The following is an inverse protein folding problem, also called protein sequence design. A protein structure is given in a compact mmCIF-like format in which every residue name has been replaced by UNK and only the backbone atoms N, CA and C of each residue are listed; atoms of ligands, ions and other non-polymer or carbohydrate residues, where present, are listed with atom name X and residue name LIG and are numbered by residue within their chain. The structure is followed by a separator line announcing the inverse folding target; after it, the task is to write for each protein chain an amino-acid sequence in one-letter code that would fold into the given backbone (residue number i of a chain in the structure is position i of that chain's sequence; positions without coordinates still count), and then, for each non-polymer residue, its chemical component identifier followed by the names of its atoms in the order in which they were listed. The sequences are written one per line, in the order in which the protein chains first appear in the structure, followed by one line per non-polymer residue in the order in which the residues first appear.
data_IF_748235708279
#
_entry.id   IF_748235708279
#
_cell.length_a   1.000
_cell.length_b   1.000
_cell.length_c   1.000
_cell.angle_alpha   90.00
_cell.angle_beta   90.00
_cell.angle_gamma   90.00
#
_symmetry.space_group_name_H-M   'P 1'
#
loop_
_entity.id
_entity.type
_entity.pdbx_description
1 polymer ?
#
# COMPACT_ATOMS: atom_id res chain seq x y z
N UNK A 1 14.24 -15.71 -20.82
CA UNK A 1 12.67 -15.41 -19.86
C UNK A 1 12.01 -16.70 -19.89
N UNK A 2 11.42 -17.58 -18.82
CA UNK A 2 10.79 -18.76 -18.74
C UNK A 2 8.85 -17.88 -20.29
N UNK A 3 9.03 -17.28 -19.75
CA UNK A 3 7.45 -16.81 -20.14
C UNK A 3 7.36 -15.08 -20.51
N UNK A 4 6.55 -15.25 -21.25
CA UNK A 4 5.98 -13.87 -21.46
C UNK A 4 5.19 -13.09 -20.45
N UNK A 5 4.90 -11.83 -20.54
CA UNK A 5 3.72 -11.66 -19.57
C UNK A 5 2.49 -11.62 -19.80
N UNK A 6 2.36 -11.82 -21.52
CA UNK A 6 0.33 -12.44 -22.26
C UNK A 6 0.73 -13.91 -21.41
N UNK A 7 1.36 -14.54 -21.42
CA UNK A 7 1.60 -16.14 -21.45
C UNK A 7 1.35 -16.18 -19.53
N UNK A 8 2.14 -15.55 -18.84
CA UNK A 8 1.75 -14.92 -17.37
C UNK A 8 0.22 -14.65 -17.20
N UNK A 9 -0.61 -13.36 -17.87
CA UNK A 9 -1.36 -13.43 -17.17
C UNK A 9 -2.72 -14.69 -17.77
N UNK A 10 -2.48 -15.32 -18.94
CA UNK A 10 -3.52 -16.34 -19.15
C UNK A 10 -3.42 -17.52 -18.05
N UNK A 11 -2.11 -17.76 -17.81
CA UNK A 11 -2.03 -18.61 -16.65
C UNK A 11 -2.42 -18.27 -15.53
N UNK A 12 -2.13 -17.15 -14.61
CA UNK A 12 -2.78 -16.40 -14.03
C UNK A 12 -4.05 -15.95 -14.07
N UNK A 13 -4.51 -15.97 -14.84
CA UNK A 13 -6.05 -15.66 -15.05
C UNK A 13 -7.34 -17.11 -15.04
N UNK A 14 -6.68 -17.85 -15.01
CA UNK A 14 -7.63 -19.28 -14.84
C UNK A 14 -8.57 -19.24 -13.35
N UNK A 15 -9.21 -19.69 -13.32
CA UNK A 15 -10.10 -18.81 -11.91
C UNK A 15 -10.49 -20.74 -10.98
N UNK A 16 -9.65 -21.74 -11.73
CA UNK A 16 -9.17 -22.78 -10.80
C UNK A 16 -7.98 -23.20 -10.24
N UNK A 17 -6.88 -22.14 -10.71
CA UNK A 17 -5.56 -22.14 -10.59
C UNK A 17 -5.45 -21.98 -8.25
N UNK A 18 -6.62 -21.44 -8.09
CA UNK A 18 -6.72 -21.28 -6.64
C UNK A 18 -7.51 -22.34 -5.42
N UNK A 19 -8.16 -23.13 -6.20
CA UNK A 19 -9.19 -24.30 -5.74
C UNK A 19 -7.91 -25.38 -5.15
N UNK A 20 -8.55 -25.21 -3.65
CA UNK A 20 -7.53 -26.14 -3.19
C UNK A 20 -7.63 -27.66 -3.36
N UNK A 21 -8.68 -28.27 -4.03
CA UNK A 21 -9.08 -29.43 -4.83
C UNK A 21 -8.82 -29.69 -5.93
N UNK A 22 -8.19 -28.88 -6.60
CA UNK A 22 -7.42 -29.07 -8.23
C UNK A 22 -5.65 -29.01 -8.13
N UNK A 23 -5.13 -30.25 -8.86
CA UNK A 23 -4.04 -30.18 -8.91
C UNK A 23 -3.50 -29.09 -9.64
N UNK A 24 -2.21 -28.57 -8.68
CA UNK A 24 -1.41 -27.60 -9.51
C UNK A 24 -0.80 -28.22 -10.91
N UNK A 25 -0.86 -27.13 -11.77
CA UNK A 25 -0.33 -27.42 -13.04
C UNK A 25 1.61 -27.38 -12.75
N UNK A 26 1.92 -28.20 -13.54
CA UNK A 26 3.66 -28.60 -13.23
C UNK A 26 4.36 -27.50 -13.45
N UNK A 27 4.15 -26.54 -13.60
CA UNK A 27 4.84 -25.38 -14.37
C UNK A 27 4.61 -24.26 -12.85
N UNK A 28 4.04 -24.64 -11.89
CA UNK A 28 3.13 -23.64 -11.03
C UNK A 28 4.25 -22.89 -10.10
N UNK A 29 5.29 -23.29 -9.90
CA UNK A 29 6.26 -22.89 -9.10
C UNK A 29 7.42 -21.82 -10.03
N UNK A 30 7.36 -22.40 -11.59
CA UNK A 30 7.98 -21.27 -12.28
C UNK A 30 7.35 -19.96 -12.70
N UNK A 31 6.09 -20.21 -12.75
CA UNK A 31 5.17 -19.16 -13.00
C UNK A 31 4.94 -18.32 -11.81
N UNK A 32 5.31 -18.54 -10.50
CA UNK A 32 5.20 -18.14 -9.27
C UNK A 32 6.24 -17.05 -9.04
N UNK A 33 7.60 -18.12 -9.24
CA UNK A 33 9.04 -17.59 -9.16
C UNK A 33 9.21 -16.29 -10.19
N UNK A 34 8.50 -16.64 -11.30
CA UNK A 34 8.98 -15.27 -12.55
C UNK A 34 7.99 -14.10 -12.03
N UNK A 35 6.68 -14.47 -12.04
CA UNK A 35 5.67 -13.26 -11.73
C UNK A 35 6.53 -12.80 -10.26
N UNK A 36 6.99 -12.87 -9.16
CA UNK A 36 8.28 -12.35 -7.96
C UNK A 36 9.21 -11.86 -8.49
N UNK A 37 9.70 -12.08 -9.45
CA UNK A 37 11.05 -11.69 -10.02
C UNK A 37 10.61 -10.36 -10.68
N UNK A 38 9.06 -10.49 -11.04
CA UNK A 38 8.90 -9.39 -12.56
C UNK A 38 8.91 -7.74 -11.18
N UNK A 39 7.90 -8.81 -10.56
CA UNK A 39 6.95 -7.63 -9.13
C UNK A 39 8.48 -6.62 -8.52
N UNK A 40 9.35 -7.76 -8.24
CA UNK A 40 10.80 -7.16 -7.16
C UNK A 40 11.42 -6.07 -8.58
N UNK A 41 11.01 -6.44 -9.47
CA UNK A 41 11.90 -5.32 -10.53
C UNK A 41 10.86 -3.98 -10.77
N UNK A 42 10.07 -4.17 -10.59
CA UNK A 42 8.75 -3.04 -11.16
C UNK A 42 8.41 -3.23 -12.15
N UNK A 43 8.53 -4.30 -13.01
CA UNK A 43 7.83 -4.22 -14.17
C UNK A 43 6.15 -5.11 -14.38
N UNK A 44 5.41 -5.90 -13.63
CA UNK A 44 4.12 -6.13 -12.94
C UNK A 44 3.45 -5.11 -12.04
N UNK A 45 2.63 -5.24 -11.75
CA UNK A 45 2.19 -4.21 -10.41
C UNK A 45 1.03 -4.35 -10.06
N UNK A 46 0.64 -4.70 -8.66
CA UNK A 46 -0.96 -5.16 -8.32
C UNK A 46 -2.02 -4.08 -8.86
N UNK A 47 -1.60 -3.18 -9.32
CA UNK A 47 -2.56 -2.21 -9.91
C UNK A 47 -1.60 -1.08 -11.02
N UNK A 48 -2.78 -0.34 -11.90
CA UNK A 48 -2.26 0.54 -12.63
C UNK A 48 -3.17 1.38 -13.05
N UNK A 49 -2.43 3.03 -13.37
CA UNK A 49 -3.35 3.94 -13.86
C UNK A 49 -3.82 3.88 -15.43
N UNK A 50 -4.98 4.07 -15.82
CA UNK A 50 -5.72 4.28 -17.05
C UNK A 50 -5.32 5.84 -17.62
N UNK A 51 -5.24 6.04 -18.89
CA UNK A 51 -4.54 7.04 -19.12
C UNK A 51 -5.60 8.67 -18.61
N UNK A 52 -6.88 8.17 -18.15
CA UNK A 52 -7.48 9.23 -17.57
C UNK A 52 -7.95 9.03 -16.09
N UNK A 53 -6.58 8.42 -15.86
CA UNK A 53 -6.19 8.85 -14.21
C UNK A 53 -6.80 7.66 -13.51
N UNK A 54 -7.91 6.88 -14.20
CA UNK A 54 -8.86 5.77 -12.67
C UNK A 54 -7.42 4.52 -12.36
N UNK A 55 -7.36 4.38 -11.23
CA UNK A 55 -6.29 2.94 -11.08
C UNK A 55 -7.21 2.33 -11.08
N UNK A 56 -6.72 1.07 -11.63
CA UNK A 56 -7.30 -0.46 -11.99
C UNK A 56 -6.24 -1.46 -11.35
N UNK A 57 -7.54 -2.57 -10.43
CA UNK A 57 -6.74 -3.91 -9.85
C UNK A 57 -5.92 -4.80 -11.06
N UNK A 58 -4.97 -4.85 -10.81
CA UNK A 58 -4.11 -6.21 -11.77
C UNK A 58 -4.38 -7.27 -10.96
N UNK A 59 -6.34 -8.10 -11.53
CA UNK A 59 -6.22 -9.51 -10.70
C UNK A 59 -5.28 -10.71 -10.90
N UNK A 60 -4.74 -10.60 -11.88
CA UNK A 60 -3.41 -12.20 -12.04
C UNK A 60 -2.18 -11.86 -11.22
N UNK A 61 -1.89 -10.33 -11.16
CA UNK A 61 -0.97 -10.56 -10.41
C UNK A 61 -1.15 -10.34 -9.05
N UNK A 62 -2.19 -10.36 -8.15
CA UNK A 62 -2.48 -10.79 -7.26
C UNK A 62 -2.68 -12.24 -6.92
N UNK A 63 -3.44 -12.85 -8.26
CA UNK A 63 -3.33 -14.77 -8.27
C UNK A 63 -2.00 -14.83 -7.73
N UNK A 64 -1.07 -14.36 -8.65
CA UNK A 64 0.10 -14.76 -8.52
C UNK A 64 1.10 -14.89 -6.81
N UNK A 65 0.50 -14.21 -6.35
CA UNK A 65 0.78 -13.85 -4.91
C UNK A 65 0.37 -14.94 -4.05
N UNK A 66 -1.16 -15.63 -4.14
CA UNK A 66 -2.04 -16.34 -3.78
C UNK A 66 -1.53 -17.68 -4.29
N UNK A 67 -1.04 -17.70 -5.31
CA UNK A 67 -0.49 -18.78 -6.21
C UNK A 67 0.67 -19.38 -4.89
N UNK A 68 1.90 -18.40 -4.82
CA UNK A 68 2.91 -18.32 -3.82
C UNK A 68 1.99 -18.86 -2.28
N UNK A 69 1.34 -18.47 -1.96
CA UNK A 69 0.76 -18.84 -0.88
C UNK A 69 -0.08 -20.49 -0.59
N UNK A 70 -0.36 -20.74 -1.91
CA UNK A 70 -0.65 -21.96 -1.78
C UNK A 70 0.50 -23.34 -2.08
N UNK A 71 1.71 -23.01 -3.04
CA UNK A 71 2.47 -23.47 -2.85
C UNK A 71 3.41 -23.64 -2.01
N UNK A 72 3.47 -22.57 -1.48
CA UNK A 72 4.15 -22.34 -0.18
C UNK A 72 4.06 -23.51 1.23
N UNK A 73 5.27 -24.02 1.86
CA UNK A 73 4.85 -24.53 2.94
C UNK A 73 5.75 -23.78 4.07
N UNK A 74 4.66 -23.75 5.38
CA UNK A 74 5.64 -23.33 6.52
C UNK A 74 7.28 -24.33 7.24
N UNK A 75 7.87 -23.32 7.08
CA UNK A 75 9.25 -23.76 7.37
C UNK A 75 10.46 -23.28 8.85
N UNK A 76 10.84 -23.64 9.24
CA UNK A 76 12.54 -22.89 9.82
C UNK A 76 13.21 -21.92 9.11
N UNK A 77 12.55 -20.49 8.91
CA UNK A 77 13.36 -19.29 8.58
C UNK A 77 14.87 -18.70 9.01
N UNK A 78 15.59 -19.58 9.99
CA UNK A 78 16.57 -18.68 10.81
C UNK A 78 16.01 -17.99 11.78
N UNK A 79 16.88 -16.99 12.39
CA UNK A 79 16.79 -16.19 13.68
C UNK A 79 17.43 -15.75 13.93
N UNK A 80 17.88 -14.92 15.11
CA UNK A 80 19.23 -14.30 15.85
C UNK A 80 18.55 -14.40 17.36
N UNK A 81 19.67 -15.25 17.95
CA UNK A 81 19.60 -15.19 19.36
C UNK A 81 18.53 -16.02 19.62
N UNK A 82 17.54 -15.13 20.91
CA UNK A 82 16.23 -16.38 21.20
C UNK A 82 15.20 -16.50 20.07
N UNK A 83 15.20 -15.72 19.20
CA UNK A 83 13.85 -15.48 18.44
C UNK A 83 14.01 -16.16 16.95
N UNK A 84 13.09 -17.26 16.97
CA UNK A 84 12.97 -18.18 15.39
C UNK A 84 11.84 -17.76 14.65
N UNK A 85 11.99 -17.64 13.31
CA UNK A 85 10.92 -17.37 12.26
C UNK A 85 10.21 -18.46 11.71
N UNK A 86 9.08 -18.43 11.27
CA UNK A 86 8.72 -19.85 10.63
C UNK A 86 7.36 -19.07 9.89
N UNK A 87 7.72 -18.92 8.14
CA UNK A 87 6.72 -18.64 7.50
C UNK A 87 7.11 -19.56 6.06
N UNK A 88 6.15 -19.58 5.10
CA UNK A 88 6.24 -19.60 3.66
C UNK A 88 7.68 -19.70 3.21
N UNK A 89 8.16 -20.68 3.16
CA UNK A 89 9.24 -20.52 2.19
C UNK A 89 9.36 -19.84 0.71
N UNK A 90 8.23 -19.65 0.29
CA UNK A 90 7.77 -18.25 -0.71
C UNK A 90 7.92 -17.70 -0.26
N UNK A 91 7.67 -16.46 0.37
CA UNK A 91 8.06 -15.77 0.98
C UNK A 91 9.02 -14.99 1.93
N UNK A 92 10.10 -15.51 1.71
CA UNK A 92 11.28 -14.76 3.06
C UNK A 92 11.37 -13.74 2.73
N UNK A 93 12.34 -13.03 3.25
CA UNK A 93 12.93 -11.42 3.45
C UNK A 93 13.71 -11.23 2.30
N UNK A 94 13.26 -10.27 1.71
CA UNK A 94 13.99 -9.65 0.36
C UNK A 94 15.68 -9.11 0.69
N UNK A 95 16.59 -9.62 -0.14
CA UNK A 95 17.98 -9.63 0.38
C UNK A 95 17.83 -8.19 -0.57
N UNK A 96 18.78 -7.29 -0.02
CA UNK A 96 19.22 -5.75 -0.93
C UNK A 96 20.48 -5.76 -0.78
N UNK A 97 21.36 -5.15 -1.66
CA UNK A 97 23.12 -4.49 -2.18
C UNK A 97 22.85 -2.84 -1.85
N UNK A 98 23.89 -2.60 -2.11
CA UNK A 98 24.01 -1.24 -2.12
C UNK A 98 23.83 -0.59 -3.42
N UNK A 99 24.05 -1.52 -4.34
CA UNK A 99 23.74 -0.90 -5.78
C UNK A 99 22.17 -1.08 -5.99
N UNK A 100 21.70 -1.27 -5.20
CA UNK A 100 20.43 -1.08 -5.51
C UNK A 100 19.33 0.25 -4.92
N UNK A 101 20.62 1.24 -4.27
CA UNK A 101 20.47 2.65 -3.95
C UNK A 101 19.34 2.54 -2.68
N UNK A 102 19.01 1.97 -1.96
CA UNK A 102 18.09 2.14 -1.42
C UNK A 102 18.74 2.21 0.36
N UNK A 103 18.22 3.38 0.78
CA UNK A 103 18.73 3.34 2.58
C UNK A 103 18.26 2.24 3.13
N UNK A 104 18.62 1.75 3.71
CA UNK A 104 18.14 1.03 5.10
C UNK A 104 18.51 1.05 6.23
N UNK A 105 17.94 1.92 7.37
CA UNK A 105 18.77 2.42 8.75
C UNK A 105 18.66 0.76 9.64
N UNK A 106 19.66 0.45 10.25
CA UNK A 106 19.87 -0.36 11.02
C UNK A 106 18.64 -0.10 12.41
N UNK A 107 17.93 -1.86 12.47
CA UNK A 107 16.65 -1.44 13.70
C UNK A 107 15.74 -2.56 13.36
N UNK A 108 15.60 -3.43 12.42
CA UNK A 108 14.58 -4.48 12.32
C UNK A 108 13.63 -4.08 11.78
N UNK A 109 14.03 -3.46 10.48
CA UNK A 109 13.07 -3.09 9.37
C UNK A 109 13.06 -4.62 8.27
N UNK A 110 11.69 -4.49 7.63
CA UNK A 110 11.38 -6.02 6.57
C UNK A 110 10.79 -5.66 5.78
N UNK A 111 11.52 -6.20 4.40
CA UNK A 111 10.78 -6.23 3.24
C UNK A 111 10.62 -7.26 2.74
N UNK A 112 9.36 -7.98 2.39
CA UNK A 112 8.97 -9.29 2.00
C UNK A 112 9.30 -9.65 0.25
N UNK A 113 9.99 -10.47 0.20
CA UNK A 113 10.03 -11.47 -1.37
C UNK A 113 8.91 -10.27 -2.58
N UNK A 114 8.49 -10.32 -3.54
CA UNK A 114 7.76 -9.80 -4.17
C UNK A 114 7.27 -8.56 -4.31
N UNK A 115 8.07 -7.50 -2.81
CA UNK A 115 7.82 -5.98 -2.84
C UNK A 115 8.85 -5.38 -3.62
N UNK A 116 8.54 -4.27 -4.31
CA UNK A 116 9.22 -3.28 -5.06
C UNK A 116 9.95 -2.33 -4.36
N UNK A 117 10.97 -1.68 -4.02
CA UNK A 117 11.57 -0.73 -3.59
C UNK A 117 12.24 0.11 -4.87
N UNK A 118 11.68 1.45 -5.06
CA UNK A 118 12.95 1.99 -5.75
C UNK A 118 13.82 2.47 -5.56
N UNK A 119 15.38 2.93 -6.53
CA UNK A 119 16.50 3.89 -5.57
C UNK A 119 16.00 4.79 -5.29
N UNK A 120 16.28 5.17 -3.70
CA UNK A 120 16.79 6.18 -2.88
C UNK A 120 15.40 6.38 -2.43
N UNK A 121 14.62 5.17 -2.23
CA UNK A 121 13.59 5.04 -1.07
C UNK A 121 14.91 5.15 0.39
N UNK A 122 14.09 5.20 1.34
CA UNK A 122 14.65 5.43 2.82
C UNK A 122 13.99 4.55 3.87
N UNK A 123 14.33 3.99 4.68
CA UNK A 123 13.83 2.90 5.43
C UNK A 123 13.96 3.04 6.79
N UNK A 124 13.35 3.94 7.58
CA UNK A 124 13.17 3.93 9.05
C UNK A 124 12.96 2.81 9.75
N UNK A 125 13.71 2.42 10.78
CA UNK A 125 13.57 0.75 11.47
C UNK A 125 12.38 1.38 12.77
N UNK A 126 11.68 0.45 12.99
CA UNK A 126 11.64 -0.83 12.62
C UNK A 126 10.27 -0.64 11.34
N UNK A 127 10.04 -0.97 10.26
CA UNK A 127 8.70 -0.66 9.18
C UNK A 127 9.18 -1.96 8.40
N UNK A 128 7.72 -2.08 7.84
CA UNK A 128 7.45 -3.58 7.03
C UNK A 128 6.70 -3.30 5.85
N UNK A 129 7.51 -3.64 4.86
CA UNK A 129 6.88 -4.05 3.57
C UNK A 129 6.20 -5.12 3.36
N UNK A 130 4.96 -5.53 2.51
CA UNK A 130 4.85 -6.99 1.94
C UNK A 130 4.88 -6.90 1.01
N UNK A 131 4.27 -8.29 0.62
CA UNK A 131 4.73 -9.39 -1.01
C UNK A 131 3.41 -7.47 -1.83
N UNK A 132 3.66 -7.78 -3.27
CA UNK A 132 3.28 -6.75 -4.11
C UNK A 132 3.10 -5.57 -3.73
N UNK A 133 3.60 -4.93 -2.55
CA UNK A 133 3.82 -3.75 -3.12
C UNK A 133 4.74 -3.27 -3.61
N UNK A 134 4.53 -1.63 -3.81
CA UNK A 134 5.25 -1.06 -5.07
C UNK A 134 5.47 0.35 -4.48
N UNK A 135 6.88 0.99 -4.18
CA UNK A 135 7.10 2.27 -3.78
C UNK A 135 8.17 2.94 -4.52
N UNK A 136 7.85 4.00 -4.82
CA UNK A 136 8.20 4.95 -5.75
C UNK A 136 9.79 5.61 -5.15
N UNK A 137 10.17 5.90 -5.99
CA UNK A 137 11.76 6.90 -5.83
C UNK A 137 11.42 8.28 -4.82
N UNK A 138 12.72 7.92 -4.12
CA UNK A 138 12.76 8.88 -3.11
C UNK A 138 11.52 9.39 -1.85
N UNK A 139 10.75 8.16 -2.07
CA UNK A 139 10.24 7.82 -0.76
C UNK A 139 10.82 7.74 0.61
N UNK A 140 10.52 8.09 1.35
CA UNK A 140 10.72 7.57 2.95
C UNK A 140 9.39 6.88 3.57
N UNK A 141 9.73 5.34 4.41
CA UNK A 141 8.83 5.12 5.32
C UNK A 141 9.23 5.05 6.37
N UNK A 142 9.06 5.66 7.31
CA UNK A 142 9.12 6.03 8.39
C UNK A 142 9.22 4.97 9.57
N UNK A 143 9.80 4.94 10.81
CA UNK A 143 9.48 3.69 11.52
C UNK A 143 8.19 3.43 12.10
N UNK A 144 7.95 2.23 12.23
CA UNK A 144 6.84 1.47 12.66
C UNK A 144 6.02 1.75 11.49
N UNK A 145 6.13 2.46 10.37
CA UNK A 145 5.27 2.47 9.15
C UNK A 145 4.60 0.96 8.47
N UNK A 146 3.86 0.35 8.24
CA UNK A 146 2.69 -0.45 7.55
C UNK A 146 2.85 0.21 5.77
N UNK A 147 4.11 -0.75 5.43
CA UNK A 147 3.08 -0.87 3.37
C UNK A 147 2.88 -2.13 3.42
N UNK A 148 1.15 -2.38 3.34
CA UNK A 148 0.43 -3.50 3.07
C UNK A 148 0.65 -4.44 1.64
N UNK A 149 0.23 -5.04 2.08
CA UNK A 149 0.01 -6.36 0.62
C UNK A 149 -0.49 -5.83 -0.65
N UNK A 150 -0.09 -5.39 -1.74
CA UNK A 150 -0.13 -5.11 -3.41
C UNK A 150 -0.62 -3.42 -3.01
N UNK A 151 0.29 -2.63 -1.79
CA UNK A 151 -0.37 -1.27 -1.67
C UNK A 151 0.66 -0.35 -3.07
N UNK A 152 0.21 0.76 -3.36
CA UNK A 152 0.84 1.24 -4.54
C UNK A 152 1.13 2.86 -3.88
N UNK A 153 2.63 3.16 -3.70
CA UNK A 153 3.15 4.21 -3.40
C UNK A 153 3.91 4.86 -4.25
N UNK A 154 3.60 5.70 -4.72
CA UNK A 154 4.25 6.78 -5.65
C UNK A 154 5.68 7.32 -5.61
N UNK A 155 6.22 8.43 -5.60
CA UNK A 155 7.79 8.89 -5.61
C UNK A 155 7.08 9.88 -4.43
N UNK A 156 8.62 10.33 -4.12
CA UNK A 156 8.48 11.41 -2.64
C UNK A 156 7.47 11.82 -2.24
N UNK A 157 6.80 10.05 -1.65
CA UNK A 157 6.05 10.16 -0.27
C UNK A 157 6.42 9.91 0.86
N UNK A 158 5.86 10.75 1.89
CA UNK A 158 6.10 10.69 2.91
C UNK A 158 5.18 9.79 4.00
N UNK A 159 5.70 8.53 4.30
CA UNK A 159 4.79 7.84 5.33
C UNK A 159 5.37 8.22 6.90
N UNK A 160 4.66 8.98 7.46
CA UNK A 160 5.56 9.69 8.47
C UNK A 160 5.42 8.17 9.61
N UNK A 161 6.03 8.17 10.86
CA UNK A 161 6.14 7.11 12.06
C UNK A 161 4.57 6.26 12.47
N UNK A 162 4.87 5.05 12.36
CA UNK A 162 3.13 4.69 12.70
C UNK A 162 2.52 4.88 11.16
N UNK A 163 2.23 5.10 10.37
CA UNK A 163 1.51 5.30 9.23
C UNK A 163 1.19 3.68 8.46
N UNK A 164 -0.21 3.90 8.67
CA UNK A 164 -0.81 2.67 8.58
C UNK A 164 -1.44 2.07 7.17
N UNK A 165 -0.59 1.52 5.66
CA UNK A 165 -0.94 1.47 4.20
C UNK A 165 -1.81 0.47 4.47
N UNK A 166 -3.01 0.32 4.03
CA UNK A 166 -3.26 -1.54 4.63
C UNK A 166 -3.01 -1.99 2.91
N UNK A 167 -3.10 -3.56 3.41
CA UNK A 167 -3.18 -4.32 2.34
C UNK A 167 -4.68 -4.91 1.94
N UNK A 168 -4.46 -5.15 0.33
CA UNK A 168 -5.73 -5.62 0.18
C UNK A 168 -5.12 -6.69 -1.46
N UNK A 169 -5.01 -7.62 -0.57
CA UNK A 169 -4.74 -9.02 -1.42
C UNK A 169 -6.16 -9.81 -1.59
N UNK A 170 -6.73 -9.62 -0.83
CA UNK A 170 -7.99 -10.28 -0.98
C UNK A 170 -9.84 -9.26 -0.87
N UNK A 171 -10.30 -9.12 -1.38
CA UNK A 171 -10.90 -9.82 -2.73
C UNK A 171 -10.21 -9.36 -3.51
N UNK A 172 -9.89 -10.43 -5.23
CA UNK A 172 -9.04 -10.00 -6.07
C UNK A 172 -8.95 -8.95 -6.62
N UNK A 173 -10.53 -8.67 -7.13
CA UNK A 173 -10.68 -7.61 -7.84
C UNK A 173 -11.00 -6.41 -7.28
N UNK A 174 -10.55 -6.43 -6.26
CA UNK A 174 -10.51 -4.86 -4.98
C UNK A 174 -8.99 -3.98 -5.39
N UNK A 175 -9.52 -3.03 -5.71
CA UNK A 175 -8.42 -2.24 -5.61
C UNK A 175 -7.29 -1.57 -4.67
N UNK A 176 -6.15 -2.27 -4.89
CA UNK A 176 -5.50 -1.73 -3.46
C UNK A 176 -5.24 -0.18 -3.20
N UNK A 177 -5.17 0.19 -2.13
CA UNK A 177 -4.35 1.00 -1.49
C UNK A 177 -3.78 2.01 -2.54
N UNK A 178 -3.54 3.23 -2.74
CA UNK A 178 -2.74 3.83 -3.78
C UNK A 178 -2.51 5.69 -2.78
N UNK A 179 -1.79 5.81 -2.42
CA UNK A 179 -0.76 6.73 -2.20
C UNK A 179 0.16 7.34 -3.31
N UNK A 180 -0.43 8.55 -4.27
CA UNK A 180 0.29 8.77 -5.99
C UNK A 180 1.24 9.79 -5.04
N UNK A 181 1.89 10.92 -6.14
CA UNK A 181 3.19 11.35 -5.75
C UNK A 181 2.97 12.75 -4.84
N UNK A 182 4.07 12.89 -4.26
CA UNK A 182 4.29 14.08 -3.48
C UNK A 182 3.45 14.03 -2.22
N UNK A 183 2.91 12.93 -1.66
CA UNK A 183 1.97 12.81 -0.77
C UNK A 183 2.65 12.92 0.45
N UNK A 184 2.18 13.75 1.48
CA UNK A 184 2.48 12.99 2.95
C UNK A 184 1.59 12.57 4.08
N UNK A 185 1.96 11.32 4.18
CA UNK A 185 0.74 10.78 5.59
C UNK A 185 1.49 11.31 7.10
N UNK A 186 0.89 12.01 7.78
CA UNK A 186 1.17 12.12 9.21
C UNK A 186 1.43 11.16 9.89
N UNK A 187 1.70 11.05 11.13
CA UNK A 187 1.81 9.68 12.13
C UNK A 187 0.51 9.12 12.37
N UNK A 188 0.65 7.88 12.45
CA UNK A 188 -0.81 7.57 12.85
C UNK A 188 -2.01 7.46 11.98
N UNK A 189 -1.61 7.72 10.79
CA UNK A 189 -2.70 8.19 9.69
C UNK A 189 -2.40 6.26 9.35
N UNK A 190 -4.44 5.87 9.10
CA UNK A 190 -4.58 4.91 8.65
C UNK A 190 -5.17 4.89 7.18
N UNK A 191 -4.82 4.06 5.76
CA UNK A 191 -5.21 4.36 4.84
C UNK A 191 -5.61 2.98 4.33
N UNK A 192 -7.22 3.04 4.07
CA UNK A 192 -7.49 1.02 4.27
C UNK A 192 -8.15 0.78 2.96
N UNK A 193 -8.77 0.05 2.65
CA UNK A 193 -9.87 -0.53 1.69
C UNK A 193 -10.10 0.09 0.23
N UNK A 194 -8.86 -0.11 -0.14
CA UNK A 194 -8.86 0.38 -1.95
C UNK A 194 -8.47 2.22 -1.65
N UNK A 195 -8.56 2.64 -0.74
CA UNK A 195 -8.75 4.33 -0.78
C UNK A 195 -7.63 4.59 -1.75
N UNK A 196 -7.92 5.83 -2.61
CA UNK A 196 -6.90 6.50 -3.40
C UNK A 196 -7.00 7.82 -2.58
N UNK A 197 -5.45 8.16 -2.49
CA UNK A 197 -5.18 9.30 -2.33
C UNK A 197 -3.82 9.94 -3.38
N UNK A 198 -4.42 11.37 -4.14
CA UNK A 198 -4.20 11.78 -5.40
C UNK A 198 -2.96 12.48 -4.22
N UNK A 199 -1.85 12.54 -6.13
CA UNK A 199 -0.94 13.73 -5.75
C UNK A 199 -0.91 14.78 -4.75
N UNK A 200 0.49 14.90 -4.02
CA UNK A 200 0.49 16.17 -3.37
C UNK A 200 -0.40 16.28 -2.52
N UNK A 201 -1.04 15.44 -2.04
CA UNK A 201 -2.33 15.50 -0.82
C UNK A 201 -1.23 15.52 0.38
N UNK A 202 -2.11 16.05 1.94
CA UNK A 202 -1.57 16.01 2.99
C UNK A 202 -2.80 15.39 4.16
N UNK A 203 -2.16 14.53 4.48
CA UNK A 203 -3.05 13.95 5.61
C UNK A 203 -2.13 14.06 6.84
N UNK A 204 -2.95 15.08 7.91
CA UNK A 204 -2.93 15.31 9.15
C UNK A 204 -2.42 13.90 9.96
N UNK A 205 -1.63 14.01 11.26
CA UNK A 205 -1.54 13.14 12.28
C UNK A 205 -2.94 12.46 12.36
N UNK A 206 -2.79 11.22 12.64
CA UNK A 206 -4.31 10.36 12.76
C UNK A 206 -5.58 10.47 11.96
N UNK A 207 -5.31 10.93 11.05
CA UNK A 207 -6.22 10.66 9.92
C UNK A 207 -6.55 9.03 9.52
N UNK A 208 -7.53 8.61 9.56
CA UNK A 208 -8.10 7.34 9.41
C UNK A 208 -9.11 7.29 8.50
N UNK A 209 -8.87 6.99 6.85
CA UNK A 209 -9.34 6.62 5.87
C UNK A 209 -10.23 5.58 5.23
N UNK A 210 -11.34 5.36 5.46
CA UNK A 210 -11.86 3.24 5.29
C UNK A 210 -13.06 4.06 3.94
N UNK A 211 -12.89 2.72 3.43
CA UNK A 211 -14.43 3.24 2.20
C UNK A 211 -15.45 3.28 2.62
N UNK A 212 -16.20 3.01 4.00
CA UNK A 212 -17.10 3.71 4.87
C UNK A 212 -16.93 5.37 5.53
N UNK A 213 -15.52 5.47 4.92
CA UNK A 213 -15.15 6.52 5.79
C UNK A 213 -16.08 8.41 4.77
N UNK A 214 -17.16 9.18 5.55
CA UNK A 214 -16.97 10.24 4.88
C UNK A 214 -16.20 11.08 4.99
N UNK A 215 -15.49 12.07 4.01
CA UNK A 215 -14.40 13.10 4.14
C UNK A 215 -15.30 14.46 3.63
N UNK A 216 -15.19 15.26 4.39
CA UNK A 216 -16.16 16.56 4.69
C UNK A 216 -15.22 17.87 3.80
N UNK A 217 -15.26 18.17 2.94
CA UNK A 217 -14.60 19.39 1.99
C UNK A 217 -15.11 20.61 2.54
N UNK A 218 -14.54 21.20 3.30
CA UNK A 218 -14.72 22.58 3.62
C UNK A 218 -14.68 23.76 2.50
N UNK A 219 -14.01 23.64 1.69
CA UNK A 219 -13.24 24.30 0.54
C UNK A 219 -14.61 24.33 -0.61
N UNK A 220 -14.79 23.19 -0.29
CA UNK A 220 -15.49 23.10 -1.78
C UNK A 220 -17.44 23.07 -1.32
N UNK A 221 -17.58 22.39 -0.24
CA UNK A 221 -18.94 22.37 0.18
C UNK A 221 -19.24 20.95 0.00
N UNK A 222 -19.03 20.31 0.01
CA UNK A 222 -19.36 18.57 -0.32
C UNK A 222 -18.60 17.97 0.24
N UNK A 223 -19.45 16.47 0.50
CA UNK A 223 -18.13 14.85 0.74
C UNK A 223 -18.05 14.12 -0.26
N UNK A 224 -16.54 13.59 0.20
CA UNK A 224 -16.58 12.71 -0.76
C UNK A 224 -16.60 10.93 -0.17
N UNK A 225 -17.22 10.42 -0.81
CA UNK A 225 -17.69 9.10 -0.08
C UNK A 225 -17.27 7.79 -1.42
N UNK A 226 -16.76 6.87 -1.32
CA UNK A 226 -16.84 5.74 -1.93
C UNK A 226 -18.11 5.36 -2.32
N UNK A 227 -18.31 4.85 -3.51
CA UNK A 227 -19.73 4.23 -4.57
C UNK A 227 -19.77 2.72 -4.23
N UNK A 228 -20.63 1.94 -4.45
CA UNK A 228 -20.02 0.26 -5.12
C UNK A 228 -18.97 0.55 -6.22
N UNK A 229 -19.36 1.41 -7.61
CA UNK A 229 -17.92 1.27 -8.41
C UNK A 229 -16.87 2.04 -8.10
N UNK A 230 -16.37 3.14 -7.31
CA UNK A 230 -15.74 3.25 -7.01
C UNK A 230 -15.01 3.81 -5.70
N UNK A 231 -13.99 3.80 -5.20
CA UNK A 231 -13.29 3.96 -3.68
C UNK A 231 -13.29 5.10 -3.74
N UNK A 232 -13.03 5.32 -2.32
CA UNK A 232 -12.78 6.72 -2.17
C UNK A 232 -11.70 7.14 -2.46
N UNK A 233 -11.64 8.12 -2.57
CA UNK A 233 -10.62 9.47 -3.12
C UNK A 233 -10.47 10.44 -2.26
N UNK A 234 -9.22 10.83 -1.77
CA UNK A 234 -8.69 12.52 -1.43
C UNK A 234 -8.27 13.00 -2.45
N UNK A 235 -8.79 14.12 -2.86
CA UNK A 235 -8.46 14.54 -4.34
C UNK A 235 -7.00 15.45 -4.16
N UNK A 236 -6.27 15.51 -5.02
CA UNK A 236 -5.02 16.52 -5.19
C UNK A 236 -4.73 17.50 -4.42
N UNK A 237 -3.77 17.56 -3.97
CA UNK A 237 -3.24 18.62 -3.26
C UNK A 237 -4.48 19.11 -1.49
N UNK A 238 -5.15 18.01 -1.58
CA UNK A 238 -6.14 18.18 -0.20
C UNK A 238 -5.58 18.21 1.31
N UNK A 239 -5.42 19.09 2.03
CA UNK A 239 -5.26 18.91 3.54
C UNK A 239 -6.40 18.38 4.12
N UNK A 240 -5.92 17.34 4.87
CA UNK A 240 -7.12 16.46 5.57
C UNK A 240 -6.37 16.24 6.94
N UNK A 241 -7.45 16.98 8.12
CA UNK A 241 -7.31 17.09 9.06
C UNK A 241 -8.03 15.50 9.80
N UNK A 242 -7.89 15.22 11.50
CA UNK A 242 -8.73 14.67 12.32
C UNK A 242 -10.13 15.77 12.19
N UNK A 243 -11.18 15.49 12.30
CA UNK A 243 -12.27 16.05 12.75
C UNK A 243 -13.50 15.26 13.71
N UNK A 244 -14.35 15.60 13.58
CA UNK A 244 -16.06 14.92 14.09
C UNK A 244 -17.01 15.33 13.88
N UNK A 245 -17.61 14.60 13.14
CA UNK A 245 -19.24 14.84 13.45
C UNK A 245 -20.37 14.23 13.96
N UNK A 246 -21.65 15.00 14.64
CA UNK A 246 -22.38 14.95 15.65
C UNK A 246 -23.07 13.52 15.25
N UNK A 247 -23.78 12.44 15.46
CA UNK A 247 -24.39 11.78 15.67
C UNK A 247 -26.18 12.21 15.16
N UNK A 248 -27.33 11.98 14.54
CA UNK A 248 -28.25 12.23 14.22
C UNK A 248 -28.88 11.62 14.38
N UNK A 249 -28.84 10.26 15.28
CA UNK A 249 -29.92 9.42 15.51
C UNK A 249 -30.67 10.15 17.16
N UNK A 250 -31.67 9.82 17.33
CA UNK A 250 -32.01 10.07 18.74
C UNK A 250 -31.23 10.05 19.92
N UNK A 251 -31.03 8.59 19.82
CA UNK A 251 -29.82 7.86 21.01
C UNK A 251 -28.86 8.83 20.85
N UNK A 252 -27.85 9.03 20.05
CA UNK A 252 -27.02 9.54 19.38
C UNK A 252 -27.00 11.28 20.10
N UNK A 253 -27.89 12.02 19.99
CA UNK A 253 -28.12 12.85 20.14
C UNK A 253 -28.29 13.37 21.64
N UNK A 254 -29.20 12.85 22.54
CA UNK A 254 -29.59 12.39 23.62
C UNK A 254 -27.84 12.17 24.76
N UNK A 255 -27.05 11.05 23.72
CA UNK A 255 -26.11 11.21 24.34
C UNK A 255 -24.47 11.99 24.31
N UNK A 256 -24.82 13.09 23.30
CA UNK A 256 -23.73 14.22 22.86
C UNK A 256 -22.83 13.11 21.97
N UNK A 257 -23.07 11.98 21.55
CA UNK A 257 -22.04 11.50 20.79
C UNK A 257 -21.78 12.12 19.63
N UNK A 258 -20.05 12.14 18.81
CA UNK A 258 -20.20 11.98 17.48
C UNK A 258 -18.73 11.46 17.37
N UNK A 259 -18.87 10.97 15.75
CA UNK A 259 -18.01 10.14 15.41
C UNK A 259 -17.08 10.90 14.51
N UNK A 260 -15.61 10.39 15.03
CA UNK A 260 -14.24 10.84 13.75
C UNK A 260 -14.95 10.74 12.70
N UNK A 261 -14.02 11.97 12.02
CA UNK A 261 -14.43 12.05 10.42
C UNK A 261 -13.05 13.01 9.75
N UNK A 262 -12.67 12.63 9.22
CA UNK A 262 -12.12 13.59 8.03
C UNK A 262 -11.92 14.88 7.85
N UNK A 263 -11.55 15.65 7.78
CA UNK A 263 -11.93 17.14 7.20
C UNK A 263 -11.04 17.85 6.20
N UNK A 264 -10.94 18.10 4.74
CA UNK A 264 -10.63 18.74 4.43
C UNK A 264 -10.38 20.19 4.78
N UNK A 265 -9.32 21.05 5.07
CA UNK A 265 -9.61 22.31 5.86
C UNK A 265 -9.23 23.22 4.70
N UNK A 266 -8.16 22.52 3.54
CA UNK A 266 -7.45 23.88 2.52
C UNK A 266 -6.80 22.79 1.48
N UNK A 267 -6.40 23.61 0.51
CA UNK A 267 -5.61 22.87 -0.12
C UNK A 267 -4.45 23.76 -0.31
N UNK A 268 -3.36 22.67 -0.89
CA UNK A 268 -2.10 23.09 -0.25
C UNK A 268 -1.18 24.22 -1.17
N UNK A 269 -0.89 24.99 -0.45
CA UNK A 269 -0.24 26.31 -1.03
C UNK A 269 1.22 25.95 -0.44
N UNK A 270 2.07 27.64 -1.21
CA UNK A 270 3.64 27.56 -0.76
C UNK A 270 3.77 27.21 0.55
N UNK A 271 2.95 27.87 1.45
CA UNK A 271 3.03 27.75 3.15
C UNK A 271 3.58 25.99 3.67
N UNK A 272 2.33 25.35 3.26
CA UNK A 272 2.26 23.94 3.00
C UNK A 272 3.48 23.38 2.03
N UNK A 273 3.86 23.64 1.19
CA UNK A 273 5.06 23.17 0.82
C UNK A 273 6.34 23.34 1.60
N UNK A 274 6.40 24.32 1.89
CA UNK A 274 7.49 24.90 3.04
C UNK A 274 7.54 24.02 4.46
N UNK A 275 6.10 23.65 4.82
CA UNK A 275 6.20 23.31 6.17
C UNK A 275 5.96 21.70 5.48
N UNK A 276 5.73 21.33 4.78
CA UNK A 276 6.21 19.76 4.64
C UNK A 276 7.34 18.99 3.71
N UNK A 277 8.52 20.30 3.55
CA UNK A 277 9.33 20.46 2.83
C UNK A 277 10.66 19.07 3.65
N UNK A 278 11.23 18.18 3.41
CA UNK A 278 12.28 17.44 3.62
C UNK A 278 13.45 17.93 3.15
N UNK A 279 14.28 17.91 3.65
CA UNK A 279 15.93 18.60 3.46
C UNK A 279 16.41 17.34 2.38
N UNK A 280 16.56 17.67 0.92
CA UNK A 280 17.49 16.21 0.28
C UNK A 280 18.09 15.48 0.69
N UNK A 281 19.09 16.16 1.76
CA UNK A 281 20.23 15.03 2.40
C UNK A 281 20.03 14.11 3.63
N UNK A 282 18.44 14.05 4.01
CA UNK A 282 17.39 13.31 4.90
C UNK A 282 17.20 12.03 3.97
N UNK A 283 17.39 12.06 3.04
CA UNK A 283 16.59 11.00 1.91
C UNK A 283 17.43 10.42 0.93
#
# INVERSE_FOLDING_TARGET
MPFSLAELEVRLSDPHLLDGGVPLPTDAQQVFEHSLALMERGEIRAARQSPDGVWHAVPWVKRAILLGFRIGKVIEMGGTGAFHFFDKHTFPTRDFRLENGIRIVPGGSTVRRGAYLAPNVVCMPPMYVNVGAYVGRGTMIDSHALVGSCAQIGERVHLSAAAQIGGVLEPINASPVIIEDDVVVGGNCGVYEGTVVRSRAVLGAGVILTRGTPVYDLVREMTHRATADAPLEIPSGAVVVPGARRVSSPFGEREGLSLQTPVIVKYRDDRTDAATALEAWLR
#
